data_IF_418971018240
#
_entry.id   IF_418971018240
#
_cell.length_a   1.000
_cell.length_b   1.000
_cell.length_c   1.000
_cell.angle_alpha   90.00
_cell.angle_beta   90.00
_cell.angle_gamma   90.00
#
_symmetry.space_group_name_H-M   'P 1'
#
loop_
_entity.id
_entity.type
_entity.pdbx_description
1 polymer ?
#
# COMPACT_ATOMS: atom_id res chain seq x y z
N UNK A 1 1.08 -28.14 -6.95
CA UNK A 1 2.20 -27.29 -7.18
C UNK A 1 3.58 -27.05 -6.20
N UNK A 2 4.68 -27.68 -6.01
CA UNK A 2 5.28 -27.19 -5.06
C UNK A 2 5.76 -26.04 -5.03
N UNK A 3 5.47 -25.27 -5.13
CA UNK A 3 6.18 -23.33 -5.25
C UNK A 3 6.78 -23.21 -3.56
N UNK A 4 8.81 -23.40 -3.79
CA UNK A 4 8.84 -22.91 -2.62
C UNK A 4 9.06 -21.17 -2.73
N UNK A 5 8.26 -20.66 -1.78
CA UNK A 5 9.03 -19.25 -1.50
C UNK A 5 9.77 -18.96 -0.15
N UNK A 6 10.78 -18.18 -1.16
CA UNK A 6 11.20 -18.22 0.21
C UNK A 6 11.10 -16.61 1.01
N UNK A 7 11.77 -16.89 2.35
CA UNK A 7 10.80 -15.67 3.38
C UNK A 7 12.46 -15.49 4.08
N UNK A 8 12.27 -14.33 3.67
CA UNK A 8 13.65 -13.38 3.60
C UNK A 8 13.37 -11.98 5.20
N UNK A 9 14.15 -11.96 5.67
CA UNK A 9 13.88 -10.92 7.03
C UNK A 9 14.89 -9.81 6.94
N UNK A 10 14.90 -8.51 7.06
CA UNK A 10 15.87 -7.54 7.88
C UNK A 10 16.90 -7.24 6.18
N UNK A 11 16.73 -8.21 5.37
CA UNK A 11 16.54 -7.59 3.81
C UNK A 11 16.02 -6.82 2.76
N UNK A 12 14.77 -6.10 3.07
CA UNK A 12 13.59 -5.48 2.57
C UNK A 12 13.96 -4.91 1.41
N UNK A 13 15.02 -3.57 1.12
CA UNK A 13 15.02 -3.07 0.40
C UNK A 13 15.57 -3.48 -0.94
N UNK A 14 16.53 -4.33 -0.51
CA UNK A 14 17.26 -5.14 -1.88
C UNK A 14 16.27 -6.14 -2.71
N UNK A 15 15.45 -6.91 -1.31
CA UNK A 15 14.58 -7.76 -2.43
C UNK A 15 13.68 -6.74 -3.09
N UNK A 16 13.23 -5.82 -2.79
CA UNK A 16 12.20 -4.77 -3.62
C UNK A 16 12.66 -4.32 -4.41
N UNK A 17 14.48 -3.96 -4.95
CA UNK A 17 15.08 -3.61 -5.49
C UNK A 17 15.28 -4.71 -6.61
N UNK A 18 15.27 -6.11 -6.53
CA UNK A 18 15.31 -6.81 -6.87
C UNK A 18 13.87 -7.46 -7.40
N UNK A 19 12.85 -6.82 -7.05
CA UNK A 19 12.21 -7.32 -8.16
C UNK A 19 11.20 -6.80 -8.96
N UNK A 20 10.49 -7.63 -9.68
CA UNK A 20 9.79 -6.69 -10.77
C UNK A 20 8.78 -5.97 -10.72
N UNK A 21 7.79 -6.70 -9.46
CA UNK A 21 6.70 -6.11 -8.81
C UNK A 21 6.31 -6.99 -8.13
N UNK A 22 5.62 -6.17 -6.76
CA UNK A 22 5.10 -6.76 -5.30
C UNK A 22 3.61 -7.06 -5.40
N UNK A 23 3.09 -7.58 -4.81
CA UNK A 23 1.91 -7.56 -4.42
C UNK A 23 1.72 -7.17 -2.79
N UNK A 24 0.73 -6.37 -2.44
CA UNK A 24 0.79 -5.59 -0.82
C UNK A 24 -0.44 -5.40 -0.46
N UNK A 25 -0.01 -4.95 0.77
CA UNK A 25 -1.43 -4.28 1.25
C UNK A 25 -0.80 -3.24 1.41
N UNK A 26 -1.75 -1.67 1.79
CA UNK A 26 -1.63 -0.17 2.36
C UNK A 26 -0.39 -0.28 3.41
N UNK A 27 -0.13 0.94 3.07
CA UNK A 27 0.87 1.37 4.00
C UNK A 27 2.09 1.94 3.69
N UNK A 28 3.71 2.28 4.55
CA UNK A 28 4.52 2.89 3.78
C UNK A 28 5.17 2.11 3.34
N UNK A 29 5.07 0.61 2.90
CA UNK A 29 5.25 -0.38 2.43
C UNK A 29 4.97 0.49 0.61
N UNK A 30 4.08 0.89 0.80
CA UNK A 30 4.15 1.40 -0.81
C UNK A 30 4.21 2.78 -1.49
N UNK A 31 4.64 3.67 -0.34
CA UNK A 31 5.62 4.61 -0.60
C UNK A 31 7.05 4.12 -0.69
N UNK A 32 7.28 2.95 0.12
CA UNK A 32 9.01 2.82 -0.14
C UNK A 32 9.04 2.03 -2.14
N UNK A 33 7.94 1.05 -2.16
CA UNK A 33 8.00 1.01 -3.03
C UNK A 33 8.11 1.70 -4.53
N UNK A 34 7.16 2.82 -4.14
CA UNK A 34 7.12 3.92 -5.38
C UNK A 34 8.19 4.61 -5.32
N UNK A 35 9.27 4.65 -3.92
CA UNK A 35 10.26 5.75 -4.02
C UNK A 35 11.42 4.64 -4.64
N UNK A 36 11.66 3.74 -4.96
CA UNK A 36 12.48 2.49 -5.49
C UNK A 36 11.89 2.58 -6.88
N UNK A 37 10.89 2.91 -7.40
CA UNK A 37 10.35 2.80 -8.43
C UNK A 37 9.81 1.32 -9.22
N UNK A 38 9.17 0.63 -8.13
CA UNK A 38 9.10 -0.41 -7.96
C UNK A 38 7.90 -0.50 -8.58
N UNK A 39 6.78 -1.37 -9.63
CA UNK A 39 5.75 -1.76 -9.87
C UNK A 39 4.85 -2.45 -8.83
N UNK A 40 3.77 -1.86 -8.56
CA UNK A 40 3.01 -2.97 -7.33
C UNK A 40 1.66 -3.43 -7.87
N UNK A 41 0.75 -4.07 -6.90
CA UNK A 41 -0.41 -4.57 -7.04
C UNK A 41 -0.79 -4.27 -5.38
N UNK A 42 -1.96 -3.32 -5.22
CA UNK A 42 -2.21 -3.41 -3.93
C UNK A 42 -3.62 -3.87 -3.30
N UNK A 43 -3.49 -4.36 -2.74
CA UNK A 43 -4.92 -5.18 -2.48
C UNK A 43 -5.26 -4.73 -1.16
N UNK A 44 -6.53 -4.51 -0.89
CA UNK A 44 -7.16 -3.91 0.48
C UNK A 44 -8.52 -5.19 0.35
N UNK A 45 -8.33 -6.35 1.25
CA UNK A 45 -8.67 -7.54 1.15
C UNK A 45 -9.76 -7.20 2.31
N UNK A 46 -11.34 -7.18 2.05
CA UNK A 46 -12.62 -7.27 2.98
C UNK A 46 -13.12 -8.36 3.15
N UNK A 47 -11.96 -9.74 3.04
CA UNK A 47 -12.33 -11.11 3.44
C UNK A 47 -12.85 -11.33 4.60
N UNK A 48 -12.18 -10.79 5.26
CA UNK A 48 -12.55 -10.56 7.22
C UNK A 48 -12.67 -9.34 7.35
N UNK A 49 -13.49 -8.33 7.56
CA UNK A 49 -13.52 -7.30 7.70
C UNK A 49 -12.98 -6.60 9.74
N UNK A 50 -13.33 -8.02 10.65
CA UNK A 50 -13.86 -7.91 11.53
C UNK A 50 -11.60 -8.22 11.92
N UNK A 51 -11.03 -8.81 10.98
CA UNK A 51 -9.15 -8.39 11.16
C UNK A 51 -8.84 -7.38 10.96
N UNK A 52 -9.17 -6.52 10.53
CA UNK A 52 -8.52 -5.47 10.00
C UNK A 52 -8.32 -4.33 11.07
N UNK A 53 -7.03 -4.42 11.32
CA UNK A 53 -6.94 -3.19 12.55
C UNK A 53 -7.56 -2.01 12.24
N UNK A 54 -8.24 -1.32 13.39
CA UNK A 54 -8.48 0.15 13.13
C UNK A 54 -7.79 1.54 13.95
N UNK A 55 -7.00 2.36 12.85
CA UNK A 55 -6.37 2.97 14.24
C UNK A 55 -7.25 4.01 14.70
N UNK A 56 -6.64 4.82 15.71
CA UNK A 56 -7.53 5.71 16.19
C UNK A 56 -9.09 5.56 16.59
N UNK A 57 -9.69 6.59 17.14
CA UNK A 57 -10.80 6.73 17.47
C UNK A 57 -11.69 5.41 17.27
N UNK A 58 -11.79 5.00 16.13
CA UNK A 58 -12.16 3.71 16.04
C UNK A 58 -12.17 2.66 16.64
N UNK A 59 -10.45 2.33 16.70
CA UNK A 59 -10.53 0.88 17.57
C UNK A 59 -10.39 0.76 19.29
N UNK A 60 -10.92 1.95 19.57
CA UNK A 60 -11.30 2.14 20.46
C UNK A 60 -12.48 1.52 21.27
N UNK A 61 -13.16 2.02 20.24
CA UNK A 61 -15.06 1.81 19.82
C UNK A 61 -15.39 0.34 19.36
N UNK A 62 -14.05 -0.56 18.93
CA UNK A 62 -13.92 -2.17 18.68
C UNK A 62 -13.33 -2.81 19.81
N UNK A 63 -13.85 -2.15 21.14
CA UNK A 63 -13.45 -2.77 22.36
C UNK A 63 -14.10 -2.80 23.12
N UNK A 64 -15.76 -2.84 22.89
CA UNK A 64 -17.15 -3.01 23.29
C UNK A 64 -17.76 -4.17 23.14
N UNK A 65 -18.00 -5.27 24.28
CA UNK A 65 -17.77 -6.59 24.10
C UNK A 65 -19.03 -7.54 23.49
N UNK A 66 -19.98 -6.43 22.97
CA UNK A 66 -21.62 -7.28 22.98
C UNK A 66 -21.60 -6.48 21.43
N UNK A 67 -21.28 -5.31 21.01
CA UNK A 67 -21.85 -4.63 19.76
C UNK A 67 -20.42 -4.79 18.38
N UNK A 68 -19.02 -5.05 19.64
CA UNK A 68 -18.03 -4.52 18.53
C UNK A 68 -18.05 -5.18 16.95
N UNK A 69 -17.89 -6.38 16.68
CA UNK A 69 -17.48 -6.99 15.62
C UNK A 69 -18.30 -7.13 14.52
N UNK A 70 -20.03 -6.68 14.93
CA UNK A 70 -21.15 -6.29 13.05
C UNK A 70 -20.74 -5.18 13.22
N UNK A 71 -20.55 -4.25 14.23
CA UNK A 71 -20.42 -2.28 14.09
C UNK A 71 -19.53 -2.25 13.10
N UNK A 72 -18.24 -3.14 13.84
CA UNK A 72 -16.91 -2.98 13.38
C UNK A 72 -17.17 -2.97 11.41
N UNK A 73 -17.40 -4.20 11.41
CA UNK A 73 -17.59 -4.91 9.82
C UNK A 73 -18.61 -3.99 8.75
N UNK A 74 -19.04 -3.19 9.50
CA UNK A 74 -20.21 -2.35 8.72
C UNK A 74 -19.34 -0.92 8.19
N UNK A 75 -18.80 -0.67 9.58
CA UNK A 75 -18.24 0.80 9.54
C UNK A 75 -16.88 0.85 8.57
N UNK A 76 -16.20 -0.42 8.63
CA UNK A 76 -14.96 -0.65 8.12
C UNK A 76 -15.20 -0.30 6.07
N UNK A 77 -16.99 -1.74 6.38
CA UNK A 77 -17.26 -1.43 5.26
C UNK A 77 -17.35 -0.42 4.46
N UNK A 78 -18.28 0.85 5.10
CA UNK A 78 -18.64 1.78 4.71
C UNK A 78 -17.44 2.71 4.55
N UNK A 79 -16.57 2.96 5.26
CA UNK A 79 -15.31 3.96 4.97
C UNK A 79 -14.55 3.81 4.26
N UNK A 80 -14.31 2.06 3.65
CA UNK A 80 -13.69 1.88 2.29
C UNK A 80 -13.94 1.40 1.34
N UNK A 81 -15.60 2.49 1.16
CA UNK A 81 -16.13 2.69 0.11
C UNK A 81 -16.51 4.17 -0.38
N UNK A 82 -16.07 4.90 0.73
CA UNK A 82 -15.49 6.37 1.27
C UNK A 82 -14.36 7.17 0.38
N UNK A 83 -13.46 5.91 0.64
CA UNK A 83 -11.84 6.42 0.42
C UNK A 83 -11.63 5.78 -0.94
N UNK A 84 -11.33 7.31 -1.82
CA UNK A 84 -10.93 6.74 -3.17
C UNK A 84 -9.45 6.06 -3.49
N UNK A 85 -8.08 6.49 -2.75
CA UNK A 85 -6.66 5.64 -3.20
C UNK A 85 -6.96 5.07 -1.50
N UNK A 86 -6.01 3.99 -1.54
CA UNK A 86 -5.11 3.99 -0.20
C UNK A 86 -3.86 3.67 -0.33
N UNK A 87 -3.40 3.26 -1.85
CA UNK A 87 -1.68 3.56 -1.63
C UNK A 87 -1.44 4.69 -1.59
N UNK A 88 -0.36 5.17 -0.95
CA UNK A 88 0.61 6.51 -0.79
C UNK A 88 0.87 7.09 -2.05
N UNK A 89 0.82 6.61 -2.79
CA UNK A 89 1.25 6.91 -4.48
C UNK A 89 -0.18 7.91 -5.18
N UNK A 90 -0.95 6.52 -5.17
CA UNK A 90 -1.96 7.01 -5.85
C UNK A 90 -3.05 8.18 -4.96
N UNK A 91 -2.96 8.28 -3.57
CA UNK A 91 -3.29 9.49 -2.58
C UNK A 91 -2.84 10.81 -2.89
N UNK A 92 -1.20 10.79 -2.85
CA UNK A 92 0.08 11.96 -3.20
C UNK A 92 -0.79 12.23 -4.62
N UNK A 93 -1.27 11.27 -5.75
CA UNK A 93 -1.31 11.61 -7.35
C UNK A 93 -2.80 12.20 -7.30
N UNK A 94 -3.49 11.98 -6.73
CA UNK A 94 -5.35 12.19 -6.73
C UNK A 94 -5.53 11.57 -7.79
N UNK A 95 -4.79 10.24 -8.27
CA UNK A 95 -5.69 9.55 -9.13
C UNK A 95 -4.19 8.14 -8.89
N UNK A 96 -5.39 7.11 -10.10
CA UNK A 96 -4.74 5.91 -9.89
C UNK A 96 -3.29 5.83 -10.57
N UNK A 97 -2.28 5.83 -10.02
CA UNK A 97 -0.68 5.11 -10.42
C UNK A 97 -0.79 3.76 -10.31
N UNK A 98 -0.76 2.90 -9.26
CA UNK A 98 -0.62 1.29 -9.42
C UNK A 98 -2.23 0.86 -8.93
N UNK A 99 -2.82 -0.39 -9.38
CA UNK A 99 -3.69 -0.74 -9.54
C UNK A 99 -4.39 -1.09 -7.81
N UNK A 100 -5.21 -0.49 -7.20
CA UNK A 100 -5.83 -0.74 -5.62
C UNK A 100 -6.92 -2.61 -5.98
N UNK A 101 -7.06 -3.16 -5.87
CA UNK A 101 -7.88 -4.24 -5.65
C UNK A 101 -8.62 -4.42 -4.41
N UNK A 102 -9.59 -4.28 -4.34
CA UNK A 102 -10.95 -3.91 -3.09
C UNK A 102 -11.76 -4.23 -3.06
N UNK A 103 -12.09 -5.49 -1.75
CA UNK A 103 -13.49 -6.00 -1.56
C UNK A 103 -12.97 -7.02 -1.17
N UNK A 104 -14.12 -8.27 -1.52
CA UNK A 104 -13.79 -9.56 -1.52
C UNK A 104 -12.94 -10.01 -2.60
N UNK A 105 -11.73 -10.46 -1.88
CA UNK A 105 -11.05 -10.82 -3.31
C UNK A 105 -10.40 -12.09 -2.98
N UNK A 106 -10.04 -13.12 -4.43
CA UNK A 106 -9.77 -13.83 -4.65
C UNK A 106 -8.68 -13.81 -5.03
N UNK A 107 -7.18 -15.10 -4.62
CA UNK A 107 -5.90 -15.02 -5.14
C UNK A 107 -6.14 -14.65 -6.80
N UNK A 108 -7.43 -15.53 -7.50
CA UNK A 108 -7.31 -15.81 -9.12
C UNK A 108 -7.49 -14.16 -9.38
N UNK A 109 -8.14 -13.02 -8.87
CA UNK A 109 -8.42 -11.53 -8.92
C UNK A 109 -7.00 -11.02 -8.90
N UNK A 110 -6.04 -11.08 -8.10
CA UNK A 110 -4.66 -10.33 -7.46
C UNK A 110 -3.80 -11.01 -8.97
N UNK A 111 -3.85 -12.39 -9.08
CA UNK A 111 -3.08 -12.68 -10.38
C UNK A 111 -3.19 -12.34 -11.51
N UNK A 112 -4.55 -12.57 -11.86
CA UNK A 112 -4.67 -11.52 -13.28
C UNK A 112 -3.96 -10.31 -13.30
N UNK A 113 -4.30 -9.24 -12.48
CA UNK A 113 -3.94 -7.93 -12.36
C UNK A 113 -2.56 -8.07 -12.70
N UNK A 114 -1.81 -8.84 -11.62
CA UNK A 114 -0.29 -9.19 -11.97
C UNK A 114 0.08 -9.42 -13.10
N UNK A 115 -0.45 -10.30 -13.64
CA UNK A 115 0.48 -10.87 -14.95
C UNK A 115 -0.25 -10.02 -16.21
N UNK A 116 -1.50 -9.23 -15.90
CA UNK A 116 -1.37 -8.08 -16.71
C UNK A 116 -0.35 -6.86 -16.88
N UNK A 117 0.39 -6.64 -16.00
CA UNK A 117 1.15 -6.18 -15.52
C UNK A 117 2.49 -6.88 -15.67
N UNK A 118 2.54 -7.50 -15.76
CA UNK A 118 3.57 -8.00 -16.24
C UNK A 118 3.96 -8.45 -18.01
N UNK A 119 2.98 -8.48 -18.31
CA UNK A 119 3.15 -8.33 -19.70
C UNK A 119 2.77 -7.57 -20.40
N UNK A 120 2.61 -6.04 -20.27
CA UNK A 120 2.63 -4.59 -20.30
C UNK A 120 3.64 -4.05 -19.94
N UNK A 121 5.02 -3.80 -20.89
CA UNK A 121 5.70 -3.13 -20.47
C UNK A 121 5.82 -1.96 -20.46
N UNK A 122 4.94 -1.40 -21.23
CA UNK A 122 5.04 0.27 -21.53
C UNK A 122 3.76 1.11 -20.46
N UNK A 123 2.92 0.24 -19.90
CA UNK A 123 2.12 0.42 -18.68
C UNK A 123 2.90 0.36 -17.65
N UNK A 124 4.58 -0.41 -17.24
CA UNK A 124 4.95 -0.72 -16.08
C UNK A 124 6.26 0.69 -16.06
N UNK A 125 6.36 1.19 -16.99
CA UNK A 125 7.90 2.20 -17.35
C UNK A 125 6.98 3.16 -17.56
N UNK A 126 6.15 3.57 -17.65
CA UNK A 126 5.08 4.50 -16.79
C UNK A 126 4.86 4.75 -15.93
N UNK A 127 4.36 3.80 -15.34
CA UNK A 127 3.71 3.40 -13.47
C UNK A 127 5.35 3.72 -13.14
N UNK A 128 6.72 3.29 -13.58
CA UNK A 128 8.10 3.30 -12.27
C UNK A 128 8.02 4.83 -12.66
N UNK A 129 7.99 5.71 -13.96
CA UNK A 129 8.24 7.08 -14.03
C UNK A 129 7.11 7.59 -13.22
N UNK A 130 5.89 7.57 -12.85
CA UNK A 130 5.12 8.04 -12.01
C UNK A 130 5.40 8.31 -10.57
N UNK A 131 5.73 6.68 -10.47
CA UNK A 131 6.03 6.87 -8.96
C UNK A 131 7.30 7.25 -8.55
N UNK A 132 8.17 7.73 -9.21
CA UNK A 132 9.27 8.05 -8.59
C UNK A 132 9.15 9.49 -8.78
N UNK A 133 8.52 10.35 -9.83
CA UNK A 133 7.90 11.64 -9.79
C UNK A 133 6.90 12.14 -7.85
N UNK A 134 6.21 11.48 -8.25
CA UNK A 134 5.18 11.54 -7.29
C UNK A 134 5.73 11.41 -5.60
N UNK A 135 6.69 10.41 -5.47
CA UNK A 135 7.29 10.25 -3.98
C UNK A 135 8.53 11.64 -4.01
N UNK A 136 9.04 12.19 -5.08
CA UNK A 136 9.88 13.20 -5.44
C UNK A 136 11.32 12.90 -4.95
N UNK A 137 12.46 13.93 -4.30
CA UNK A 137 13.83 13.64 -4.36
C UNK A 137 14.18 13.07 -2.90
N UNK A 138 15.08 12.46 -2.73
CA UNK A 138 15.71 12.30 -1.51
C UNK A 138 16.13 13.69 -0.78
N UNK A 139 16.20 13.86 0.36
CA UNK A 139 16.93 14.65 1.38
C UNK A 139 15.74 15.30 2.45
N UNK A 140 14.31 14.29 2.54
CA UNK A 140 14.31 14.67 3.84
C UNK A 140 14.17 14.77 5.28
N UNK A 141 15.47 13.65 5.31
CA UNK A 141 16.00 13.96 6.68
C UNK A 141 17.05 15.33 7.00
N UNK A 142 17.71 15.95 5.88
CA UNK A 142 18.30 16.79 5.26
C UNK A 142 17.70 18.43 6.06
N UNK A 143 16.52 17.99 5.09
CA UNK A 143 15.69 19.74 5.07
C UNK A 143 15.17 19.70 6.73
N UNK A 144 14.78 18.14 7.49
CA UNK A 144 14.60 18.02 9.23
C UNK A 144 15.54 18.69 9.36
N UNK A 145 16.72 18.03 9.22
CA UNK A 145 18.08 18.73 10.74
C UNK A 145 18.10 19.91 10.11
N UNK A 146 18.02 20.85 9.15
CA UNK A 146 18.12 22.08 8.83
C UNK A 146 17.53 22.77 9.35
N UNK A 147 15.97 22.52 9.42
CA UNK A 147 14.75 23.08 10.05
C UNK A 147 14.88 23.17 11.53
N UNK A 148 15.80 21.89 12.20
CA UNK A 148 15.20 21.77 13.58
C UNK A 148 16.95 22.85 13.81
N UNK A 149 17.53 22.96 13.20
CA UNK A 149 19.33 23.89 13.43
C UNK A 149 18.86 25.32 13.16
N UNK A 150 18.14 25.44 12.64
CA UNK A 150 17.45 27.24 12.56
C UNK A 150 16.85 27.66 13.56
N UNK A 151 15.79 26.77 14.30
CA UNK A 151 14.99 26.75 15.35
C UNK A 151 16.02 26.87 16.96
N UNK A 152 17.54 26.81 16.85
CA UNK A 152 18.24 26.88 17.70
C UNK A 152 19.19 28.29 17.69
N UNK A 153 18.92 28.75 16.63
CA UNK A 153 19.26 30.25 16.39
C UNK A 153 18.58 31.07 17.07
#
# INVERSE_FOLDING_TARGET
LNLQVPVAKENQYEIMNASDLAITIPGTKTAEMAFLGRPMVVTVPLNKPEAIPLDGLPGLIGRVPWFGPMIKSGMVRRYSRKVKFTALPNLRAGKEIVPELRGIIKAQDVSRKVIELLQDPVLRNNMVGELKFVMGAKGAADKIAETVLDELK
#
